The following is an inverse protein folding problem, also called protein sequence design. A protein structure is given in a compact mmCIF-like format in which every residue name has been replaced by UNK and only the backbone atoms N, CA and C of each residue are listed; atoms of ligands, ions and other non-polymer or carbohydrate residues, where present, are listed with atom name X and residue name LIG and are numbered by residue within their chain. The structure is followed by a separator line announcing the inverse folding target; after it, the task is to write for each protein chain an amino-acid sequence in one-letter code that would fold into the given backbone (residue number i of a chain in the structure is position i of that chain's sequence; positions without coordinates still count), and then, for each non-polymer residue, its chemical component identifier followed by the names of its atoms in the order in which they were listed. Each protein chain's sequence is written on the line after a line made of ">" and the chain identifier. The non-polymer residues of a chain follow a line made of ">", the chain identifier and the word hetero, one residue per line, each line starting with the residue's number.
data_IF_853417549472
#
_entry.id   IF_853417549472
#
_cell.length_a   1.000
_cell.length_b   1.000
_cell.length_c   1.000
_cell.angle_alpha   90.00
_cell.angle_beta   90.00
_cell.angle_gamma   90.00
#
_symmetry.space_group_name_H-M   'P 1'
#
loop_
_entity.id
_entity.type
_entity.pdbx_description
1 polymer ?
#
# COMPACT_ATOMS: atom_id res chain seq x y z
N UNK A 1 2.87 -8.30 -5.50
CA UNK A 1 3.35 -6.81 -5.52
C UNK A 1 4.78 -6.52 -4.73
N UNK A 2 4.73 -7.37 -3.32
CA UNK A 2 5.99 -7.93 -2.33
C UNK A 2 7.21 -8.01 -3.77
N UNK A 3 7.22 -8.78 -4.09
CA UNK A 3 8.11 -9.67 -5.07
C UNK A 3 8.40 -8.77 -6.08
N UNK A 4 7.44 -8.08 -7.04
CA UNK A 4 7.92 -6.93 -7.89
C UNK A 4 9.01 -6.00 -6.95
N UNK A 5 8.68 -5.50 -5.69
CA UNK A 5 9.59 -4.50 -5.23
C UNK A 5 10.90 -5.07 -5.01
N UNK A 6 11.41 -6.81 -4.76
CA UNK A 6 12.47 -7.44 -4.68
C UNK A 6 12.89 -7.56 -5.72
N UNK A 7 12.56 -7.30 -6.91
CA UNK A 7 13.01 -7.36 -8.46
C UNK A 7 13.32 -8.69 -9.08
N UNK A 8 12.62 -9.59 -8.42
CA UNK A 8 12.27 -11.08 -9.01
C UNK A 8 11.86 -11.20 -9.97
N UNK A 9 12.55 -12.14 -10.74
CA UNK A 9 12.25 -12.11 -12.63
C UNK A 9 10.45 -12.83 -12.64
N UNK A 10 10.15 -11.79 -13.50
CA UNK A 10 8.24 -12.36 -14.03
C UNK A 10 8.38 -13.70 -14.31
N UNK A 11 9.24 -14.53 -14.47
CA UNK A 11 9.25 -16.18 -15.04
C UNK A 11 8.98 -16.97 -14.15
N UNK A 12 8.30 -17.63 -13.57
CA UNK A 12 8.60 -18.82 -12.56
C UNK A 12 9.77 -19.49 -12.76
N UNK A 13 10.31 -19.80 -13.94
CA UNK A 13 11.16 -20.56 -13.80
C UNK A 13 12.26 -19.70 -13.71
N UNK A 14 13.05 -18.38 -14.14
CA UNK A 14 13.64 -17.87 -14.04
C UNK A 14 13.72 -17.48 -12.47
N UNK A 15 12.70 -17.11 -11.51
CA UNK A 15 12.26 -17.15 -10.27
C UNK A 15 12.65 -18.14 -9.15
N UNK A 16 12.46 -19.89 -9.67
CA UNK A 16 12.90 -20.64 -9.52
C UNK A 16 14.64 -20.96 -8.97
N UNK A 17 15.29 -20.46 -10.77
CA UNK A 17 16.86 -20.38 -10.78
C UNK A 17 17.87 -19.98 -10.09
N UNK A 18 16.75 -18.46 -9.92
CA UNK A 18 17.46 -17.20 -8.91
C UNK A 18 17.49 -17.28 -7.53
N UNK A 19 16.14 -18.26 -7.11
CA UNK A 19 16.17 -18.94 -5.89
C UNK A 19 16.77 -19.74 -5.47
N UNK A 20 16.96 -20.84 -6.39
CA UNK A 20 17.75 -21.89 -6.19
C UNK A 20 19.32 -21.80 -6.53
N UNK A 21 20.00 -20.63 -7.03
CA UNK A 21 21.15 -19.93 -6.56
C UNK A 21 21.65 -19.29 -5.53
N UNK A 22 20.61 -18.48 -5.55
CA UNK A 22 21.18 -17.34 -4.23
C UNK A 22 20.68 -18.98 -2.78
N UNK A 23 20.29 -19.38 -3.03
CA UNK A 23 19.92 -20.97 -1.76
C UNK A 23 21.48 -21.43 -1.76
N UNK A 24 22.33 -22.09 -2.68
CA UNK A 24 23.51 -22.43 -2.74
C UNK A 24 24.92 -21.35 -2.83
N UNK A 25 24.34 -20.38 -2.87
CA UNK A 25 25.64 -19.07 -2.22
C UNK A 25 24.94 -18.91 -1.37
N UNK A 26 24.21 -19.05 -1.01
CA UNK A 26 23.63 -18.43 0.46
C UNK A 26 23.18 -17.07 0.45
N UNK A 27 23.26 -16.54 -0.14
CA UNK A 27 23.52 -15.26 -0.66
C UNK A 27 21.53 -14.21 0.21
N UNK A 28 21.97 -13.23 0.71
CA UNK A 28 20.99 -13.30 1.94
C UNK A 28 20.63 -11.04 1.51
N UNK A 29 19.29 -11.10 1.39
CA UNK A 29 19.21 -9.42 1.87
C UNK A 29 18.41 -9.63 2.81
N UNK A 30 19.00 -8.33 3.80
CA UNK A 30 18.03 -7.91 4.73
C UNK A 30 17.27 -6.70 4.31
N UNK A 31 15.83 -7.19 4.55
CA UNK A 31 14.61 -6.05 4.34
C UNK A 31 14.16 -5.47 5.51
N UNK A 32 13.32 -4.38 5.65
CA UNK A 32 12.16 -3.52 5.98
C UNK A 32 10.94 -4.68 6.63
N UNK A 33 10.85 -4.37 7.42
CA UNK A 33 8.89 -4.91 7.41
C UNK A 33 8.47 -3.69 7.83
N UNK A 34 6.73 -3.54 8.37
CA UNK A 34 5.98 -2.32 8.95
C UNK A 34 5.60 -2.98 10.70
N UNK A 35 5.13 -2.73 10.84
CA UNK A 35 3.88 -2.71 12.07
C UNK A 35 3.23 -2.06 12.32
N UNK A 36 1.76 -2.67 12.06
CA UNK A 36 0.62 -1.28 12.56
C UNK A 36 -0.55 -2.43 13.12
N UNK A 37 -0.77 -1.41 14.63
CA UNK A 37 -1.51 -1.44 15.54
C UNK A 37 -0.82 -3.11 16.27
N UNK A 38 0.60 -3.09 15.74
CA UNK A 38 1.28 -4.35 16.97
C UNK A 38 1.45 -5.50 15.42
N UNK A 39 0.51 -5.78 14.41
CA UNK A 39 0.48 -6.65 13.77
C UNK A 39 1.79 -6.52 12.66
N UNK A 40 1.99 -7.60 12.05
CA UNK A 40 3.55 -7.18 10.56
C UNK A 40 2.95 -7.11 9.56
N UNK A 41 3.59 -6.16 8.95
CA UNK A 41 2.96 -6.36 7.54
C UNK A 41 4.10 -6.59 6.37
N UNK A 42 4.43 -6.89 5.16
CA UNK A 42 5.83 -6.83 4.31
C UNK A 42 5.78 -6.19 3.40
N UNK A 43 4.68 -5.49 3.09
CA UNK A 43 4.65 -4.49 1.69
C UNK A 43 3.61 -3.53 1.81
N UNK A 44 2.48 -3.06 2.50
CA UNK A 44 2.19 -1.42 2.63
C UNK A 44 0.47 -1.96 3.45
N UNK A 45 0.44 -0.94 4.33
CA UNK A 45 -0.77 -0.80 5.39
C UNK A 45 -1.50 0.18 4.72
N UNK A 46 -3.02 0.22 5.05
CA UNK A 46 -3.71 1.08 4.56
C UNK A 46 -5.34 1.79 4.91
N UNK A 47 -5.88 2.70 4.97
CA UNK A 47 -7.15 2.99 5.44
C UNK A 47 -8.05 3.69 4.32
N UNK A 48 -8.94 3.65 4.17
CA UNK A 48 -9.94 4.47 3.77
C UNK A 48 -10.15 4.19 1.86
N UNK A 49 -10.13 4.59 0.64
CA UNK A 49 -10.50 3.94 -0.73
C UNK A 49 -9.75 2.68 -0.69
N UNK A 50 -8.78 2.42 -0.52
CA UNK A 50 -7.53 1.31 -0.56
C UNK A 50 -7.83 -0.29 -0.21
N UNK A 51 -8.85 0.13 1.07
CA UNK A 51 -9.25 -0.93 2.19
C UNK A 51 -10.67 -1.23 1.63
N UNK A 52 -11.19 -0.23 1.22
CA UNK A 52 -12.70 -0.62 0.33
C UNK A 52 -12.38 -1.57 -0.63
N UNK A 53 -11.37 -0.86 -1.48
CA UNK A 53 -11.23 -1.83 -3.20
C UNK A 53 -11.07 -3.06 -2.56
N UNK A 54 -9.71 -3.51 -1.58
CA UNK A 54 -10.10 -5.12 -1.10
C UNK A 54 -10.80 -5.76 -0.60
N UNK A 55 -11.80 -4.95 0.13
CA UNK A 55 -12.68 -5.62 0.81
C UNK A 55 -13.77 -6.06 -0.10
N UNK A 56 -13.97 -5.01 -1.40
CA UNK A 56 -14.73 -5.58 -2.54
C UNK A 56 -14.17 -6.20 -3.61
N UNK A 57 -12.79 -6.72 -3.45
CA UNK A 57 -12.24 -7.50 -4.06
C UNK A 57 -12.58 -9.26 -3.68
N UNK A 58 -12.91 -9.32 -2.46
CA UNK A 58 -13.48 -10.73 -2.53
C UNK A 58 -14.78 -10.73 -3.07
N UNK A 59 -15.41 -9.76 -3.20
CA UNK A 59 -16.90 -10.18 -3.83
C UNK A 59 -16.82 -10.71 -5.01
N UNK A 60 -15.55 -10.57 -5.98
CA UNK A 60 -15.10 -10.55 -7.29
C UNK A 60 -14.35 -11.81 -7.43
N UNK A 61 -13.64 -12.20 -6.53
CA UNK A 61 -12.70 -13.47 -6.65
C UNK A 61 -12.62 -14.53 -7.90
N UNK A 62 -14.49 -14.69 -8.42
CA UNK A 62 -14.23 -15.22 -9.68
C UNK A 62 -13.94 -15.09 -10.81
N UNK A 63 -13.41 -13.65 -10.50
CA UNK A 63 -12.91 -12.80 -11.85
C UNK A 63 -11.30 -13.80 -11.78
N UNK A 64 -11.23 -13.39 -12.85
CA UNK A 64 -9.59 -14.12 -13.06
C UNK A 64 -8.73 -12.59 -12.38
N UNK A 65 -7.61 -12.63 -12.05
CA UNK A 65 -6.84 -11.68 -11.05
C UNK A 65 -6.91 -10.45 -11.62
N UNK A 66 -6.03 -10.50 -12.47
CA UNK A 66 -5.91 -9.09 -13.17
C UNK A 66 -7.76 -8.43 -13.13
N UNK A 67 -8.51 -8.73 -13.49
CA UNK A 67 -9.90 -8.17 -13.15
C UNK A 67 -10.44 -7.75 -12.28
N UNK A 68 -10.32 -8.76 -11.24
CA UNK A 68 -10.56 -8.29 -9.82
C UNK A 68 -10.93 -6.96 -9.17
N UNK A 69 -9.20 -6.22 -9.19
CA UNK A 69 -9.43 -5.15 -8.71
C UNK A 69 -10.16 -3.67 -9.52
N UNK A 70 -9.79 -3.88 -11.00
CA UNK A 70 -10.76 -3.06 -11.38
C UNK A 70 -12.34 -3.03 -11.36
N UNK A 71 -12.38 -4.49 -11.40
CA UNK A 71 -13.87 -4.68 -10.61
C UNK A 71 -14.60 -3.99 -9.75
N UNK A 72 -13.75 -4.57 -8.34
CA UNK A 72 -13.53 -4.34 -6.98
C UNK A 72 -14.12 -2.70 -6.57
N UNK A 73 -12.92 -1.50 -7.70
CA UNK A 73 -12.56 -0.74 -7.77
C UNK A 73 -14.50 0.16 -8.28
N UNK A 74 -14.71 -0.15 -9.10
CA UNK A 74 -16.18 -0.10 -10.10
C UNK A 74 -16.99 -0.31 -8.87
N UNK A 75 -16.90 -1.20 -7.96
CA UNK A 75 -18.06 -1.55 -6.96
C UNK A 75 -17.93 -0.63 -5.94
N UNK A 76 -16.62 0.10 -5.66
CA UNK A 76 -16.56 1.01 -4.90
C UNK A 76 -16.94 2.57 -4.96
N UNK A 77 -16.76 3.02 -6.81
CA UNK A 77 -17.11 3.73 -7.14
C UNK A 77 -18.55 4.14 -7.49
N UNK A 78 -19.62 2.61 -7.25
CA UNK A 78 -20.94 3.03 -7.16
C UNK A 78 -21.13 3.48 -6.33
N UNK A 79 -20.79 3.54 -4.99
CA UNK A 79 -20.95 3.71 -3.80
C UNK A 79 -20.84 5.30 -3.45
N UNK A 80 -19.88 6.02 -3.97
CA UNK A 80 -18.78 7.00 -3.67
C UNK A 80 -17.74 6.94 -3.34
N UNK A 81 -16.89 7.61 -3.13
CA UNK A 81 -15.65 7.91 -2.54
C UNK A 81 -15.69 8.71 -1.67
N UNK A 82 -15.64 8.30 -0.11
CA UNK A 82 -15.76 9.34 0.83
C UNK A 82 -14.47 10.04 1.18
N UNK A 83 -14.29 11.23 1.95
CA UNK A 83 -13.50 11.59 2.42
C UNK A 83 -13.65 11.77 3.90
N UNK A 84 -12.64 11.31 5.54
CA UNK A 84 -12.84 11.58 6.47
C UNK A 84 -12.02 12.84 6.80
N UNK A 85 -12.01 13.99 7.99
CA UNK A 85 -11.16 14.43 8.70
C UNK A 85 -10.19 13.31 9.49
N UNK A 86 -8.84 13.60 8.89
CA UNK A 86 -7.93 12.42 9.16
C UNK A 86 -6.77 13.82 10.03
N UNK A 87 -6.21 13.25 11.40
CA UNK A 87 -5.03 13.53 12.38
C UNK A 87 -3.90 12.96 12.21
N UNK A 88 -3.13 13.24 11.46
CA UNK A 88 -1.76 12.60 11.32
C UNK A 88 -0.95 12.88 11.86
N UNK A 89 0.34 12.43 12.55
CA UNK A 89 1.28 12.40 13.23
C UNK A 89 2.10 11.43 12.71
N UNK A 90 3.63 12.08 11.83
CA UNK A 90 4.70 11.15 11.08
C UNK A 90 5.91 12.15 11.90
N UNK A 91 6.49 10.99 12.67
CA UNK A 91 8.07 12.12 13.47
C UNK A 91 7.64 12.80 13.87
N UNK A 92 6.58 12.76 15.01
CA UNK A 92 6.37 13.91 15.44
C UNK A 92 5.87 15.21 14.62
N UNK A 93 5.57 15.07 13.48
CA UNK A 93 4.68 16.28 12.79
C UNK A 93 3.27 15.74 12.43
N UNK A 94 2.37 16.66 13.08
CA UNK A 94 1.35 16.89 13.11
C UNK A 94 0.49 17.92 12.13
N UNK A 95 -0.26 16.82 11.28
CA UNK A 95 -1.34 17.80 10.48
C UNK A 95 -2.63 17.08 10.58
N UNK A 96 -3.46 17.80 9.53
CA UNK A 96 -4.98 17.93 9.82
C UNK A 96 -5.70 18.12 8.30
N UNK A 97 -5.99 16.73 7.57
CA UNK A 97 -6.12 16.94 6.46
C UNK A 97 -7.37 16.36 5.88
N UNK A 98 -8.09 16.51 5.01
CA UNK A 98 -9.40 15.91 4.82
C UNK A 98 -8.35 14.76 3.52
N UNK A 99 -8.95 13.32 3.98
CA UNK A 99 -8.67 12.23 3.12
C UNK A 99 -9.19 11.51 2.62
N UNK A 100 -9.42 10.73 1.17
CA UNK A 100 -9.77 9.73 0.89
C UNK A 100 -9.18 8.43 1.06
N UNK A 101 -7.95 8.48 1.33
CA UNK A 101 -7.09 7.34 1.58
C UNK A 101 -5.80 7.84 2.18
N UNK A 102 -5.16 7.17 3.36
CA UNK A 102 -3.92 7.23 3.45
C UNK A 102 -3.05 5.52 3.17
N UNK A 103 -2.33 5.45 2.96
CA UNK A 103 -1.72 4.32 3.04
C UNK A 103 0.38 4.53 3.00
N UNK A 104 0.67 3.10 3.72
CA UNK A 104 1.90 3.50 4.20
C UNK A 104 2.90 2.58 3.79
N UNK A 105 3.76 2.27 3.13
CA UNK A 105 4.41 1.77 1.98
C UNK A 105 5.42 0.93 2.00
N UNK A 106 6.01 -0.14 2.41
CA UNK A 106 7.34 -0.77 2.84
C UNK A 106 8.00 -0.91 1.30
N UNK A 107 6.86 -1.87 0.36
CA UNK A 107 6.90 -1.59 -0.89
C UNK A 107 6.42 -1.03 -2.75
N UNK A 108 6.67 -0.14 -3.67
CA UNK A 108 6.20 0.27 -4.33
C UNK A 108 5.15 0.03 -4.93
N UNK A 109 4.54 -1.30 -4.57
CA UNK A 109 3.61 -1.77 -5.88
C UNK A 109 2.22 -2.48 -4.91
N UNK A 110 1.33 -2.37 -5.54
CA UNK A 110 -0.09 -2.52 -4.40
C UNK A 110 -0.88 -3.20 -5.77
N UNK A 111 -1.77 -3.59 -5.27
CA UNK A 111 -3.12 -4.59 -6.07
C UNK A 111 -2.33 -5.10 -7.30
N UNK A 112 -1.44 -5.50 -7.38
CA UNK A 112 -1.11 -6.46 -8.96
C UNK A 112 -0.49 -5.54 -9.76
N UNK A 113 -1.26 -4.12 -10.15
CA UNK A 113 -0.90 -3.44 -11.09
C UNK A 113 -0.70 -1.64 -10.38
N UNK A 114 -0.79 -1.64 -9.32
CA UNK A 114 -0.22 -0.12 -9.18
C UNK A 114 1.26 0.51 -8.38
N UNK A 115 1.52 1.41 -8.91
CA UNK A 115 3.19 1.52 -8.71
C UNK A 115 2.44 3.12 -7.87
N UNK A 116 2.14 2.49 -6.43
CA UNK A 116 1.60 3.62 -5.46
C UNK A 116 2.47 4.40 -5.04
N UNK A 117 3.53 3.35 -4.52
CA UNK A 117 4.96 4.50 -3.77
C UNK A 117 6.21 4.44 -4.87
N UNK A 118 6.17 5.13 -6.20
CA UNK A 118 7.75 5.17 -6.62
C UNK A 118 8.89 5.00 -6.14
N UNK A 119 9.15 5.98 -4.93
CA UNK A 119 10.56 5.90 -4.30
C UNK A 119 10.40 5.00 -3.55
N UNK A 120 9.67 4.34 -3.07
CA UNK A 120 9.58 3.42 -1.47
C UNK A 120 10.93 2.30 -2.11
N UNK A 121 11.86 2.32 -1.16
CA UNK A 121 12.88 1.44 -0.64
C UNK A 121 12.57 0.22 0.06
N UNK A 122 12.73 -1.18 0.23
CA UNK A 122 12.78 -2.11 1.12
C UNK A 122 13.80 -2.61 2.00
N UNK A 123 15.12 -0.96 1.88
CA UNK A 123 15.79 -1.47 2.81
C UNK A 123 16.54 0.08 3.03
N UNK A 124 15.49 1.13 3.60
CA UNK A 124 16.15 2.37 3.69
C UNK A 124 15.67 2.36 5.01
N UNK A 125 14.65 2.33 6.02
CA UNK A 125 14.59 2.60 7.27
C UNK A 125 12.94 3.25 7.40
N UNK A 126 12.48 3.30 6.42
CA UNK A 126 11.46 4.58 5.94
C UNK A 126 10.43 3.59 5.74
N UNK A 127 9.03 4.20 5.96
CA UNK A 127 7.58 3.62 5.13
C UNK A 127 7.71 4.96 4.23
N UNK A 128 7.03 4.55 2.62
CA UNK A 128 6.67 6.09 1.79
C UNK A 128 5.17 6.09 2.36
N UNK A 129 4.89 7.32 2.87
CA UNK A 129 2.98 7.62 3.15
C UNK A 129 2.28 7.73 1.90
N UNK A 130 1.62 7.72 1.43
CA UNK A 130 0.85 8.37 0.33
C UNK A 130 -0.78 9.11 1.01
N UNK A 131 -1.07 9.80 0.75
CA UNK A 131 -2.56 11.06 1.04
C UNK A 131 -2.72 10.89 0.08
N UNK A 132 -3.76 10.56 -0.38
CA UNK A 132 -5.12 11.09 -1.36
C UNK A 132 -6.03 12.08 -0.41
N UNK A 133 -5.84 13.25 -1.14
CA UNK A 133 -6.72 14.30 -0.69
C UNK A 133 -8.25 14.09 -1.21
N UNK A 134 -9.36 14.57 -1.05
CA UNK A 134 -10.98 14.12 -1.35
C UNK A 134 -10.96 14.19 -3.08
N UNK A 135 -11.27 12.56 -3.02
CA UNK A 135 -11.46 12.11 -4.67
C UNK A 135 -12.98 12.65 -4.82
N UNK A 136 -13.23 13.17 -6.53
CA UNK A 136 -14.59 12.27 -6.66
C UNK A 136 -14.48 11.24 -7.85
N UNK A 137 -15.25 10.83 -7.87
CA UNK A 137 -15.42 9.05 -8.97
C UNK A 137 -14.94 9.55 -9.73
N UNK A 138 -14.67 10.75 -10.99
CA UNK A 138 -14.49 10.73 -11.81
C UNK A 138 -12.97 10.95 -12.03
N UNK A 139 -12.33 11.95 -10.77
CA UNK A 139 -10.96 11.88 -10.96
C UNK A 139 -10.08 10.63 -10.31
N UNK A 140 -11.00 10.22 -9.26
CA UNK A 140 -10.42 8.07 -9.52
C UNK A 140 -10.08 7.69 -10.58
N UNK A 141 -11.07 7.55 -11.45
CA UNK A 141 -10.89 7.20 -12.78
C UNK A 141 -10.02 7.82 -13.61
N UNK A 142 -9.54 9.04 -13.58
CA UNK A 142 -8.51 9.44 -14.39
C UNK A 142 -7.09 9.55 -13.41
N UNK A 143 -7.18 8.97 -12.52
CA UNK A 143 -5.94 8.82 -11.89
C UNK A 143 -5.31 7.75 -12.03
N UNK A 144 -6.42 6.38 -11.84
CA UNK A 144 -5.68 5.46 -12.54
C UNK A 144 -5.02 4.97 -13.35
N UNK A 145 -4.97 5.38 -14.22
CA UNK A 145 -3.92 5.07 -15.77
C UNK A 145 -2.27 5.54 -14.92
N UNK A 146 -2.91 6.56 -14.51
CA UNK A 146 -1.58 7.61 -13.53
C UNK A 146 -1.21 6.41 -12.98
N UNK A 147 -1.57 5.72 -11.58
CA UNK A 147 -1.38 5.27 -10.56
C UNK A 147 -0.35 3.73 -11.36
N UNK A 148 -1.50 3.45 -12.17
CA UNK A 148 -0.36 2.33 -12.55
C UNK A 148 0.75 2.81 -13.14
N UNK A 149 1.10 3.58 -14.41
CA UNK A 149 2.59 4.90 -13.96
C UNK A 149 3.38 4.82 -13.30
N UNK A 150 2.85 4.82 -11.88
CA UNK A 150 3.67 5.63 -10.58
C UNK A 150 3.37 7.30 -11.10
N UNK A 151 2.80 7.86 -11.98
CA UNK A 151 2.61 9.28 -12.04
C UNK A 151 1.66 10.14 -11.54
N UNK A 152 0.89 9.51 -11.16
CA UNK A 152 -0.20 10.36 -9.94
C UNK A 152 0.26 10.99 -8.68
N UNK A 153 1.56 10.58 -8.11
CA UNK A 153 2.36 11.41 -7.30
C UNK A 153 2.46 12.64 -7.25
N UNK A 154 2.52 13.26 -8.96
CA UNK A 154 2.50 14.49 -9.56
C UNK A 154 1.40 15.42 -9.64
N UNK A 155 0.10 14.42 -9.07
CA UNK A 155 -1.22 15.33 -8.99
C UNK A 155 -1.20 15.96 -8.23
N UNK A 156 -2.28 17.12 -8.03
CA UNK A 156 -1.95 18.10 -6.65
C UNK A 156 -3.15 17.38 -5.46
N UNK A 157 -3.56 16.34 -5.53
CA UNK A 157 -4.39 15.24 -4.66
C UNK A 157 -3.51 14.37 -3.89
N UNK A 158 -2.52 14.27 -4.55
CA UNK A 158 -1.41 13.45 -4.19
C UNK A 158 -0.32 13.49 -3.01
N UNK A 159 -0.42 13.68 -2.18
CA UNK A 159 0.94 14.13 -1.19
C UNK A 159 1.74 12.92 -0.66
N UNK A 160 3.01 12.73 -1.24
CA UNK A 160 3.86 11.93 -1.22
C UNK A 160 5.13 12.63 0.11
N UNK A 161 5.37 11.50 1.21
CA UNK A 161 6.36 11.79 1.83
C UNK A 161 7.26 10.27 2.54
N UNK A 162 8.34 10.48 3.23
CA UNK A 162 9.20 9.82 4.11
C UNK A 162 8.26 9.41 5.94
N UNK A 163 8.22 8.45 5.87
CA UNK A 163 8.41 8.39 7.75
C UNK A 163 8.79 7.45 8.11
N UNK A 164 9.46 7.35 9.24
CA UNK A 164 9.40 5.98 10.47
C UNK A 164 8.00 5.68 11.70
N UNK A 165 7.61 6.37 11.92
CA UNK A 165 6.72 6.14 12.64
C UNK A 165 5.10 7.11 12.20
N UNK A 166 4.15 6.70 12.08
CA UNK A 166 3.07 7.00 11.31
C UNK A 166 1.60 6.81 12.39
N UNK A 167 1.18 7.77 13.46
CA UNK A 167 -0.12 7.35 13.57
C UNK A 167 -1.57 8.33 12.72
N UNK A 168 -2.38 7.32 12.44
CA UNK A 168 -3.35 8.29 12.05
C UNK A 168 -4.68 8.05 12.46
N UNK A 169 -5.49 9.36 12.90
CA UNK A 169 -6.65 9.10 13.54
C UNK A 169 -7.81 9.60 13.08
N UNK A 170 -8.59 9.35 13.29
CA UNK A 170 -10.75 9.69 12.47
C UNK A 170 -11.59 9.61 13.38
N UNK A 171 -12.33 10.30 13.49
CA UNK A 171 -13.45 10.51 13.85
C UNK A 171 -14.39 9.53 13.77
N UNK A 172 -14.41 8.42 12.92
CA UNK A 172 -14.85 7.57 13.14
C UNK A 172 -14.43 6.37 12.58
N UNK A 173 -14.66 4.82 12.89
CA UNK A 173 -13.51 4.08 11.91
C UNK A 173 -13.39 3.92 10.60
N UNK A 174 -12.68 3.74 9.76
CA UNK A 174 -12.36 3.43 8.61
C UNK A 174 -12.14 1.96 8.08
N UNK A 175 -12.52 1.86 6.60
CA UNK A 175 -11.98 0.37 6.77
C UNK A 175 -10.16 0.37 6.47
N UNK A 176 -9.62 -0.88 7.23
CA UNK A 176 -8.08 -1.02 7.12
C UNK A 176 -8.01 -2.56 5.96
N UNK A 177 -6.82 -2.14 5.36
CA UNK A 177 -6.33 -3.26 5.02
C UNK A 177 -4.96 -3.38 5.63
N UNK A 178 -4.14 -4.23 5.03
CA UNK A 178 -3.05 -4.77 5.38
C UNK A 178 -2.47 -5.80 4.37
N UNK A 179 -1.28 -5.57 3.92
CA UNK A 179 -0.61 -6.34 2.67
C UNK A 179 -2.00 -6.82 1.48
N UNK A 180 -2.96 -6.16 1.52
CA UNK A 180 -4.16 -6.82 0.09
C UNK A 180 -4.83 -7.70 1.37
N UNK A 181 -5.32 -7.48 2.50
CA UNK A 181 -5.81 -8.34 3.15
C UNK A 181 -6.71 -7.44 3.98
N UNK A 182 -8.30 -7.46 3.97
CA UNK A 182 -9.11 -6.69 4.44
C UNK A 182 -9.18 -6.93 5.69
N UNK A 183 -9.09 -5.62 7.38
CA UNK A 183 -8.93 -6.21 8.66
C UNK A 183 -10.24 -5.17 9.03
N UNK A 184 -10.43 -5.12 10.43
CA UNK A 184 -11.85 -4.67 11.11
C UNK A 184 -11.27 -3.71 10.56
N UNK A 185 -12.15 -2.74 10.48
CA UNK A 185 -12.07 -0.84 10.52
C UNK A 185 -11.37 -0.45 12.06
N UNK A 186 -11.39 0.15 11.76
CA UNK A 186 -10.01 1.46 13.15
C UNK A 186 -10.48 2.61 12.92
N UNK A 187 -10.71 3.43 14.08
CA UNK A 187 -10.32 5.02 14.27
C UNK A 187 -9.14 5.46 15.15
N UNK A 188 -8.16 4.68 15.04
CA UNK A 188 -6.62 5.13 15.12
C UNK A 188 -5.67 3.67 14.52
N UNK A 189 -4.70 4.05 13.45
CA UNK A 189 -3.87 3.35 12.98
C UNK A 189 -2.42 3.65 13.56
N UNK A 190 -1.58 2.94 13.93
CA UNK A 190 -0.29 3.18 14.28
C UNK A 190 0.51 2.22 13.34
N UNK A 191 1.72 2.83 12.88
CA UNK A 191 2.63 2.11 12.18
C UNK A 191 3.41 2.94 12.17
N UNK A 192 4.60 1.61 12.43
CA UNK A 192 6.05 1.61 12.19
C UNK A 192 6.65 0.93 11.09
N UNK A 193 7.86 1.40 10.94
CA UNK A 193 8.91 0.67 10.05
C UNK A 193 9.81 0.18 11.12
N UNK A 194 9.97 -1.72 10.77
CA UNK A 194 10.86 -2.00 11.87
C UNK A 194 12.25 -2.54 10.73
N UNK A 195 13.59 -1.81 10.90
CA UNK A 195 14.71 -1.95 9.90
C UNK A 195 15.25 -3.16 9.79
N UNK A 196 15.54 -3.79 8.54
CA UNK A 196 16.02 -5.08 8.27
C UNK A 196 15.52 -6.13 9.06
N UNK A 197 14.05 -5.99 8.96
CA UNK A 197 13.65 -6.68 10.47
C UNK A 197 12.98 -8.61 9.25
N UNK A 198 13.55 -8.48 8.18
CA UNK A 198 13.36 -9.79 7.53
C UNK A 198 14.51 -10.09 6.34
N UNK A 199 15.05 -11.08 6.81
CA UNK A 199 16.29 -11.96 6.25
C UNK A 199 15.69 -12.73 5.01
N UNK A 200 15.99 -12.34 3.29
CA UNK A 200 15.28 -12.92 2.47
C UNK A 200 16.56 -13.72 1.90
N UNK A 201 16.12 -14.88 1.06
CA UNK A 201 16.89 -15.23 0.23
C UNK A 201 17.05 -14.50 -1.08
N UNK A 202 18.03 -14.38 -1.80
CA UNK A 202 17.61 -13.04 -3.09
C UNK A 202 19.08 -14.10 -4.51
#
# INVERSE_FOLDING_TARGET
>A
DFVKSLGTPRSWRNACAALAVGLAERRRRRIDAGRCNGEWFANSVGIGLDALVVGAADRVRWLPGLLAYPAALALVLRRGVDAAQIRLEADGHVMEVPASMVIACNGAWFGGLFHIAPPASLDDGLLSVVIASPLSRRRVLTLVPRAIRGTHIAAPEATLFTARELVVETAAPLPLEADGEAAAPVSRMEVSCVPAALSLIV
#
